data_IF_425153663650
#
_entry.id   IF_425153663650
#
_cell.length_a   1.000
_cell.length_b   1.000
_cell.length_c   1.000
_cell.angle_alpha   90.00
_cell.angle_beta   90.00
_cell.angle_gamma   90.00
#
_symmetry.space_group_name_H-M   'P 1'
#
loop_
_entity.id
_entity.type
_entity.pdbx_description
1 polymer ?
#
# COMPACT_ATOMS: atom_id res chain seq x y z
N UNK A 1 -3.16 3.39 -16.97
CA UNK A 1 -2.60 4.29 -16.13
C UNK A 1 -1.27 4.85 -16.99
N UNK A 2 -0.91 5.86 -17.17
CA UNK A 2 0.35 6.77 -17.86
C UNK A 2 1.08 6.03 -16.53
N UNK A 3 2.38 7.11 -16.63
CA UNK A 3 3.64 7.29 -15.82
C UNK A 3 3.40 7.96 -14.81
N UNK A 4 2.69 9.22 -15.12
CA UNK A 4 2.82 10.43 -14.10
C UNK A 4 1.66 9.97 -13.48
N UNK A 5 0.03 9.42 -13.65
CA UNK A 5 -0.37 8.52 -12.91
C UNK A 5 0.37 7.91 -11.61
N UNK A 6 1.26 6.86 -12.38
CA UNK A 6 1.59 6.17 -10.96
C UNK A 6 2.94 6.69 -10.42
N UNK A 7 3.81 7.98 -10.93
CA UNK A 7 4.35 8.86 -10.48
C UNK A 7 3.25 9.55 -8.98
N UNK A 8 2.33 9.91 -9.17
CA UNK A 8 0.97 10.15 -8.63
C UNK A 8 0.69 9.61 -7.73
N UNK A 9 0.21 8.17 -7.91
CA UNK A 9 -0.03 7.11 -7.10
C UNK A 9 1.14 6.45 -5.80
N UNK A 10 2.24 6.79 -6.39
CA UNK A 10 3.57 6.55 -5.52
C UNK A 10 3.78 7.24 -4.70
N UNK A 11 3.54 8.82 -4.76
CA UNK A 11 3.41 10.12 -3.99
C UNK A 11 2.00 10.02 -2.84
N UNK A 12 1.09 9.06 -3.34
CA UNK A 12 0.27 9.06 -2.36
C UNK A 12 0.48 8.24 -1.28
N UNK A 13 0.69 6.78 -1.74
CA UNK A 13 1.33 6.30 -0.73
C UNK A 13 2.36 6.40 0.04
N UNK A 14 3.51 7.27 0.02
CA UNK A 14 3.90 8.18 0.43
C UNK A 14 3.66 8.86 1.42
N UNK A 15 2.64 9.40 1.46
CA UNK A 15 1.49 10.10 2.27
C UNK A 15 1.47 9.74 3.06
N UNK A 16 0.24 8.27 3.09
CA UNK A 16 -0.18 7.39 3.86
C UNK A 16 1.05 6.57 4.60
N UNK A 17 1.92 6.31 3.94
CA UNK A 17 3.03 5.87 5.01
C UNK A 17 3.31 6.82 6.11
N UNK A 18 3.45 8.23 5.56
CA UNK A 18 3.80 8.78 6.13
C UNK A 18 2.87 8.93 7.60
N UNK A 19 1.70 9.38 7.39
CA UNK A 19 0.35 9.33 8.24
C UNK A 19 0.24 8.33 9.36
N UNK A 20 0.47 7.42 8.81
CA UNK A 20 0.68 5.59 9.94
C UNK A 20 1.10 5.90 10.56
N UNK A 21 2.96 5.88 10.36
CA UNK A 21 4.42 5.93 10.91
C UNK A 21 3.69 7.05 12.03
N UNK A 22 3.61 8.24 11.57
CA UNK A 22 3.35 8.96 12.67
C UNK A 22 2.22 9.17 13.77
N UNK A 23 1.15 8.90 13.23
CA UNK A 23 -0.06 8.61 14.19
C UNK A 23 -0.06 7.15 14.99
N UNK A 24 0.79 6.17 14.68
CA UNK A 24 1.16 5.15 15.78
C UNK A 24 2.51 5.44 16.51
N UNK A 25 3.03 6.81 16.29
CA UNK A 25 4.51 6.68 16.52
C UNK A 25 5.67 5.42 16.59
N UNK A 26 4.85 5.00 16.03
CA UNK A 26 5.87 3.18 15.62
C UNK A 26 5.78 2.85 14.37
N UNK A 27 6.48 2.17 13.87
CA UNK A 27 6.61 1.69 12.26
C UNK A 27 8.32 1.87 11.59
N UNK A 28 8.20 1.45 10.57
CA UNK A 28 9.76 1.68 9.89
C UNK A 28 9.48 2.49 8.05
N UNK A 29 9.35 3.82 8.46
CA UNK A 29 9.13 4.56 7.33
C UNK A 29 10.23 4.69 6.05
N UNK A 30 11.16 4.35 6.10
CA UNK A 30 12.62 4.46 5.14
C UNK A 30 12.33 2.99 4.17
N UNK A 31 12.20 1.77 4.30
CA UNK A 31 11.65 0.88 3.82
C UNK A 31 10.23 1.13 2.55
N UNK A 32 9.27 1.20 3.24
CA UNK A 32 7.66 1.73 2.85
C UNK A 32 7.88 2.92 1.71
N UNK A 33 8.91 3.89 2.21
CA UNK A 33 9.22 5.07 0.36
C UNK A 33 10.06 4.81 -0.04
N UNK A 34 11.07 4.02 0.04
CA UNK A 34 11.45 3.21 -1.19
C UNK A 34 10.59 2.68 -1.98
N UNK A 35 10.02 1.57 -1.79
CA UNK A 35 9.13 0.69 -2.12
C UNK A 35 7.75 1.35 -3.25
N UNK A 36 7.56 2.73 -2.81
CA UNK A 36 6.21 3.50 -3.41
C UNK A 36 6.32 3.58 -4.90
N UNK A 37 7.09 3.63 -5.63
CA UNK A 37 6.78 3.54 -6.58
C UNK A 37 7.23 1.85 -7.49
N UNK A 38 7.54 1.19 -6.53
CA UNK A 38 7.18 -0.33 -7.03
C UNK A 38 5.39 -0.96 -6.72
N UNK A 39 5.25 0.01 -5.35
CA UNK A 39 4.51 -0.80 -5.03
C UNK A 39 2.84 -0.03 -5.94
N UNK A 40 3.13 1.33 -6.52
CA UNK A 40 2.29 1.81 -7.62
C UNK A 40 2.36 1.29 -8.81
N UNK A 41 3.00 0.88 -9.24
CA UNK A 41 3.47 -0.15 -10.62
C UNK A 41 2.63 -1.23 -10.55
N UNK A 42 3.07 -2.06 -9.00
CA UNK A 42 2.40 -3.54 -8.88
C UNK A 42 0.69 -3.07 -8.68
N UNK A 43 0.36 -2.47 -7.96
CA UNK A 43 -1.45 -2.32 -7.51
C UNK A 43 -1.95 -1.25 -8.75
N UNK A 44 -1.37 -0.82 -9.41
CA UNK A 44 -2.08 0.45 -10.46
C UNK A 44 -2.11 0.04 -11.76
N UNK A 45 -0.73 -0.89 -12.35
CA UNK A 45 -0.76 -1.50 -13.51
C UNK A 45 -0.36 -3.46 -13.56
N UNK A 46 0.34 -3.39 -12.91
CA UNK A 46 1.16 -5.08 -13.38
C UNK A 46 0.36 -5.79 -12.39
N UNK A 47 -0.01 -6.13 -11.68
CA UNK A 47 -1.00 -7.22 -10.94
C UNK A 47 -2.39 -7.54 -11.49
N UNK A 48 -2.76 -8.68 -11.78
CA UNK A 48 -3.68 -8.95 -11.87
C UNK A 48 -4.61 -9.38 -10.52
N UNK A 49 -5.62 -8.21 -10.14
CA UNK A 49 -6.15 -8.47 -8.63
C UNK A 49 -7.33 -8.05 -8.82
N UNK A 50 -8.27 -7.85 -7.55
CA UNK A 50 -9.65 -7.42 -7.97
C UNK A 50 -9.99 -6.95 -6.21
N UNK A 51 -10.11 -5.65 -5.55
CA UNK A 51 -10.21 -5.16 -4.49
C UNK A 51 -11.74 -5.59 -4.17
N UNK A 52 -12.75 -5.80 -4.45
CA UNK A 52 -14.13 -6.56 -3.97
C UNK A 52 -14.07 -8.31 -4.16
N UNK A 53 -13.28 -8.69 -5.02
CA UNK A 53 -12.53 -10.24 -4.99
C UNK A 53 -11.74 -10.73 -4.30
N UNK A 54 -10.76 -10.26 -3.18
CA UNK A 54 -9.59 -10.71 -3.20
C UNK A 54 -9.53 -12.14 -3.03
N UNK A 55 -10.39 -13.17 -3.23
CA UNK A 55 -9.91 -14.55 -3.46
C UNK A 55 -10.30 -15.25 -4.40
N UNK A 56 -10.27 -14.26 -5.68
CA UNK A 56 -10.17 -14.57 -6.89
C UNK A 56 -8.69 -15.45 -7.56
N UNK A 57 -9.02 -17.02 -7.99
CA UNK A 57 -8.50 -17.93 -8.03
C UNK A 57 -7.26 -17.43 -8.90
N UNK A 58 -7.58 -16.86 -9.76
CA UNK A 58 -6.49 -16.88 -10.88
C UNK A 58 -5.65 -15.45 -10.22
N UNK A 59 -5.51 -14.63 -9.38
CA UNK A 59 -5.25 -13.20 -9.07
C UNK A 59 -3.66 -13.56 -8.94
N UNK A 60 -2.99 -12.73 -9.31
CA UNK A 60 -1.50 -12.38 -9.04
C UNK A 60 -1.44 -12.73 -7.19
N UNK A 61 0.18 -13.16 -6.72
CA UNK A 61 0.22 -13.33 -5.57
C UNK A 61 1.07 -12.28 -5.27
N UNK A 62 1.63 -11.09 -4.27
CA UNK A 62 2.12 -10.80 -3.83
C UNK A 62 2.82 -10.96 -2.30
N UNK A 63 4.10 -11.39 -2.10
CA UNK A 63 4.08 -11.53 -1.18
C UNK A 63 5.84 -10.56 -0.05
N UNK A 64 5.69 -10.16 1.06
CA UNK A 64 6.32 -9.11 0.87
C UNK A 64 7.28 -9.42 2.29
N UNK A 65 8.48 -10.51 1.38
CA UNK A 65 9.16 -11.28 2.41
C UNK A 65 9.66 -10.19 3.77
N UNK A 66 9.96 -8.67 3.73
CA UNK A 66 10.73 -7.87 4.61
C UNK A 66 9.36 -7.47 5.39
N UNK A 67 8.32 -8.27 5.92
CA UNK A 67 7.27 -7.31 6.56
C UNK A 67 7.34 -6.47 7.74
N UNK A 68 8.65 -6.11 7.72
CA UNK A 68 8.18 -4.87 8.77
C UNK A 68 8.05 -3.74 8.21
N UNK A 69 8.55 -3.77 6.57
CA UNK A 69 7.69 -2.65 5.43
C UNK A 69 6.45 -2.76 5.27
N UNK A 70 5.49 -3.26 6.25
CA UNK A 70 4.40 -3.50 5.66
C UNK A 70 3.43 -2.11 5.45
N UNK A 71 3.54 -1.10 6.20
CA UNK A 71 2.81 0.08 5.97
C UNK A 71 2.54 0.55 4.18
N UNK A 72 4.02 -0.18 3.14
CA UNK A 72 3.66 0.52 2.07
C UNK A 72 2.00 -0.37 1.45
N UNK A 73 2.42 -1.69 1.56
CA UNK A 73 1.19 -2.70 1.31
C UNK A 73 0.17 -1.82 1.59
N UNK A 74 -0.04 -1.76 2.96
CA UNK A 74 -1.13 -1.20 3.46
C UNK A 74 -2.07 0.13 2.96
N UNK A 75 -1.20 1.09 2.36
CA UNK A 75 -1.51 2.16 1.47
C UNK A 75 -2.00 1.84 0.09
N UNK A 76 -0.96 0.68 -0.43
CA UNK A 76 -1.08 0.50 -1.73
C UNK A 76 -2.77 -0.01 -1.54
N UNK A 77 -3.15 -0.75 -1.00
CA UNK A 77 -4.14 -1.80 -0.65
C UNK A 77 -5.22 -0.92 -0.67
N UNK A 78 -5.21 0.38 0.50
CA UNK A 78 -6.31 0.95 0.72
C UNK A 78 -6.67 2.00 -0.52
N UNK A 79 -5.41 2.50 -1.12
CA UNK A 79 -5.70 3.36 -2.28
C UNK A 79 -5.66 2.42 -3.43
N UNK A 80 -5.89 1.37 -3.58
CA UNK A 80 -6.55 0.20 -4.63
C UNK A 80 -8.13 -0.10 -3.98
N UNK A 81 -8.61 0.50 -3.20
CA UNK A 81 -10.10 0.04 -2.59
C UNK A 81 -10.18 -0.98 -2.20
N UNK A 82 -9.41 -2.01 -1.64
CA UNK A 82 -9.42 -3.07 -0.45
C UNK A 82 -9.97 -2.75 0.46
N UNK A 83 -10.06 -1.61 1.66
CA UNK A 83 -10.94 -1.20 2.34
C UNK A 83 -10.25 0.13 2.84
N UNK A 84 -11.28 0.61 3.44
CA UNK A 84 -11.11 2.17 3.07
C UNK A 84 -10.07 2.93 4.04
N UNK A 85 -9.16 3.94 3.46
CA UNK A 85 -8.48 4.78 3.86
C UNK A 85 -8.36 5.49 5.30
N UNK A 86 -9.22 5.84 5.67
CA UNK A 86 -9.06 6.09 7.10
C UNK A 86 -8.80 5.14 8.16
N UNK A 87 -8.65 3.28 8.06
CA UNK A 87 -8.38 2.39 8.38
C UNK A 87 -6.85 2.55 8.90
N UNK A 88 -6.11 3.60 7.73
CA UNK A 88 -4.32 2.87 7.68
C UNK A 88 -4.39 4.04 9.02
N UNK A 89 -5.24 4.67 9.94
CA UNK A 89 -4.89 5.65 11.28
C UNK A 89 -4.99 4.88 12.14
N UNK A 90 -5.52 3.19 12.23
CA UNK A 90 -5.66 2.40 13.37
C UNK A 90 -3.94 1.59 12.92
N UNK A 91 -3.23 2.12 12.15
CA UNK A 91 -1.64 1.23 12.07
C UNK A 91 -1.26 0.90 13.61
N UNK A 92 -1.02 -0.25 14.04
CA UNK A 92 -0.11 -0.81 15.23
C UNK A 92 -1.23 -0.28 16.15
N UNK A 93 -2.25 0.25 16.40
CA UNK A 93 -3.13 0.00 17.50
C UNK A 93 -3.99 -1.07 17.46
N UNK A 94 -4.65 -1.43 19.10
CA UNK A 94 -5.44 -2.49 19.36
C UNK A 94 -6.68 -2.71 18.48
N UNK A 95 -6.84 -3.85 17.97
CA UNK A 95 -7.91 -4.10 17.33
C UNK A 95 -7.53 -5.70 16.97
#
# INVERSE_FOLDING_TARGET
MNTDDLKKKANEIRQEVIKMVTEAASGHPGGPLGLADIFSVLYFHTLKHDPSNPNMDERDRLILSNGHVCAVRYAAMALAGYFPAEELLTFRKYG
#
